data_IF_290832591103
#
_entry.id   IF_290832591103
#
_cell.length_a   1.000
_cell.length_b   1.000
_cell.length_c   1.000
_cell.angle_alpha   90.00
_cell.angle_beta   90.00
_cell.angle_gamma   90.00
#
_symmetry.space_group_name_H-M   'P 1'
#
loop_
_entity.id
_entity.type
_entity.pdbx_description
1 polymer ?
#
# COMPACT_ATOMS: atom_id res chain seq x y z
N UNK A 1 -5.71 -5.21 8.28
CA UNK A 1 -5.69 -4.05 7.45
C UNK A 1 -5.25 -4.11 6.35
N UNK A 2 -5.55 -5.08 5.39
CA UNK A 2 -4.68 -5.13 4.16
C UNK A 2 -5.47 -4.64 2.88
N UNK A 3 -4.91 -3.26 2.49
CA UNK A 3 -5.64 -2.59 1.40
C UNK A 3 -5.60 -3.11 -0.09
N UNK A 4 -4.56 -3.75 -0.76
CA UNK A 4 -5.11 -4.47 -1.60
C UNK A 4 -3.51 -5.75 -1.57
N UNK A 5 -3.01 -6.34 -2.97
CA UNK A 5 -1.89 -7.43 -3.13
C UNK A 5 -1.08 -6.63 -3.72
N UNK A 6 0.34 -7.07 -2.83
CA UNK A 6 1.41 -6.89 -3.89
C UNK A 6 1.41 -8.59 -4.81
N UNK A 7 1.57 -8.64 -5.88
CA UNK A 7 1.84 -9.54 -6.97
C UNK A 7 3.19 -9.53 -7.61
N UNK A 8 4.22 -8.94 -7.21
CA UNK A 8 5.11 -8.84 -8.20
C UNK A 8 6.71 -9.80 -7.08
N UNK A 9 7.17 -9.75 -7.90
CA UNK A 9 8.20 -11.58 -6.84
C UNK A 9 9.34 -9.80 -6.59
N UNK A 10 10.32 -10.06 -5.89
CA UNK A 10 11.48 -9.55 -5.26
C UNK A 10 11.91 -9.35 -5.97
N UNK A 11 12.56 -8.10 -6.60
CA UNK A 11 13.38 -7.64 -7.82
C UNK A 11 14.52 -6.29 -6.91
N UNK A 12 15.58 -7.15 -6.67
CA UNK A 12 17.24 -6.87 -5.86
C UNK A 12 18.26 -6.45 -7.31
N UNK A 13 18.47 -5.06 -7.52
CA UNK A 13 19.38 -4.68 -8.78
C UNK A 13 20.73 -4.11 -7.34
N UNK A 14 21.48 -5.37 -7.51
CA UNK A 14 22.52 -5.03 -6.45
C UNK A 14 23.73 -3.63 -6.71
N UNK A 15 24.44 -2.64 -6.08
CA UNK A 15 24.91 -1.63 -6.36
C UNK A 15 26.65 -2.13 -6.98
N UNK A 16 27.10 -3.32 -7.30
CA UNK A 16 28.41 -3.94 -7.49
C UNK A 16 28.58 -4.51 -8.95
N UNK A 17 27.70 -4.48 -9.45
CA UNK A 17 27.90 -5.31 -10.80
C UNK A 17 27.64 -6.97 -10.61
N UNK A 18 26.87 -7.43 -9.23
CA UNK A 18 26.35 -8.63 -9.52
C UNK A 18 25.23 -8.89 -10.05
N UNK A 19 25.16 -9.96 -10.01
CA UNK A 19 23.90 -10.34 -10.73
C UNK A 19 22.69 -9.92 -10.33
N UNK A 20 21.60 -9.38 -10.95
CA UNK A 20 20.49 -9.42 -10.44
C UNK A 20 19.27 -10.56 -9.31
N UNK A 21 19.29 -10.45 -8.33
CA UNK A 21 18.71 -11.01 -7.56
C UNK A 21 17.21 -10.98 -7.43
N UNK A 22 16.37 -12.01 -8.47
CA UNK A 22 14.96 -11.79 -8.51
C UNK A 22 14.54 -13.45 -8.21
N UNK A 23 13.41 -13.03 -7.49
CA UNK A 23 12.50 -14.16 -6.53
C UNK A 23 11.08 -14.18 -6.83
N UNK A 24 10.79 -15.06 -6.80
CA UNK A 24 9.06 -15.88 -6.76
C UNK A 24 8.30 -15.07 -5.70
N UNK A 25 7.11 -14.53 -5.60
CA UNK A 25 6.62 -14.77 -4.41
C UNK A 25 5.27 -15.03 -4.57
N UNK A 26 4.87 -15.15 -3.20
CA UNK A 26 3.15 -15.69 -3.52
C UNK A 26 2.56 -14.08 -3.23
N UNK A 27 1.36 -13.90 -3.91
CA UNK A 27 0.70 -12.54 -3.63
C UNK A 27 0.42 -12.64 -1.87
N UNK A 28 0.59 -10.73 -1.44
CA UNK A 28 0.85 -10.94 -0.07
C UNK A 28 -0.21 -9.63 0.24
N UNK A 29 -0.53 -9.22 1.14
CA UNK A 29 -1.22 -8.15 1.68
C UNK A 29 -0.06 -6.81 1.96
N UNK A 30 -0.36 -5.63 1.33
CA UNK A 30 -0.17 -4.30 1.98
C UNK A 30 -1.10 -4.49 2.83
N UNK A 31 -0.38 -3.44 4.24
CA UNK A 31 -1.13 -2.85 5.23
C UNK A 31 -1.79 -1.77 4.78
N UNK A 32 -3.00 -1.05 5.34
CA UNK A 32 -3.11 0.17 5.78
C UNK A 32 -2.52 1.27 5.99
N UNK A 33 -1.80 0.57 7.30
CA UNK A 33 -0.74 1.69 8.06
C UNK A 33 0.69 1.81 7.96
N UNK A 34 0.95 0.68 6.62
CA UNK A 34 2.53 1.53 5.50
C UNK A 34 1.74 2.80 4.89
N UNK A 35 0.35 3.33 4.80
CA UNK A 35 0.60 4.31 4.20
C UNK A 35 -0.07 5.30 4.89
N UNK A 36 0.24 5.66 6.40
CA UNK A 36 0.23 6.13 7.37
C UNK A 36 1.22 7.28 8.04
N UNK A 37 1.61 7.68 7.80
CA UNK A 37 3.05 8.41 8.42
C UNK A 37 3.21 8.99 9.61
N UNK A 38 4.35 8.61 10.32
CA UNK A 38 4.22 8.74 11.79
C UNK A 38 4.34 9.90 12.16
N UNK A 39 3.87 10.20 13.21
CA UNK A 39 3.73 11.93 13.42
C UNK A 39 3.42 12.96 12.62
N UNK A 40 2.37 12.64 11.70
CA UNK A 40 1.92 13.37 10.87
C UNK A 40 1.02 13.38 10.86
N UNK A 41 -0.61 14.05 10.85
CA UNK A 41 -1.91 13.91 10.64
C UNK A 41 -2.31 14.60 9.40
N UNK A 42 -3.53 14.23 9.10
CA UNK A 42 -4.08 14.51 7.78
C UNK A 42 -3.10 13.67 6.32
N UNK A 43 -2.04 13.14 6.24
CA UNK A 43 -1.61 12.60 4.98
C UNK A 43 -1.50 10.83 4.93
N UNK A 44 -1.78 10.72 4.16
CA UNK A 44 -1.30 9.53 3.58
C UNK A 44 -0.40 9.70 2.19
N UNK A 45 0.26 8.39 2.56
CA UNK A 45 1.75 8.48 1.20
C UNK A 45 1.13 6.72 0.55
N UNK A 46 1.61 6.92 -0.63
CA UNK A 46 1.15 5.49 -1.61
C UNK A 46 2.33 5.21 -2.36
N UNK A 47 2.45 4.66 -2.90
CA UNK A 47 3.30 3.99 -3.94
C UNK A 47 4.70 3.89 -3.12
N UNK A 48 5.93 4.00 -3.78
CA UNK A 48 7.33 4.22 -3.40
C UNK A 48 7.30 4.47 -2.14
N UNK A 49 6.81 5.48 -1.73
CA UNK A 49 6.64 6.61 -0.45
C UNK A 49 6.30 5.62 0.95
N UNK A 50 4.84 4.49 0.66
CA UNK A 50 5.12 4.02 1.74
C UNK A 50 6.14 2.81 2.52
N UNK A 51 5.87 2.90 3.64
CA UNK A 51 6.82 1.92 4.76
C UNK A 51 6.90 0.77 4.54
N UNK A 52 7.90 0.37 4.68
CA UNK A 52 8.37 -1.23 4.26
C UNK A 52 9.69 -1.65 4.07
N UNK A 53 9.92 -2.91 4.15
CA UNK A 53 11.55 -3.51 4.73
C UNK A 53 11.96 -3.34 3.37
N UNK A 54 13.65 -3.34 2.99
CA UNK A 54 14.33 -3.37 1.71
C UNK A 54 13.40 -4.30 0.42
N UNK A 55 13.23 -5.42 1.93
CA UNK A 55 12.37 -6.22 0.44
C UNK A 55 11.25 -6.09 0.19
N UNK A 56 10.19 -5.53 0.62
CA UNK A 56 9.03 -5.24 0.53
C UNK A 56 9.59 -4.32 -0.63
N UNK A 57 9.73 -3.11 -0.22
CA UNK A 57 10.19 -2.41 -1.52
C UNK A 57 11.00 -3.18 -2.80
N UNK A 58 11.82 -4.04 -2.69
CA UNK A 58 12.17 -4.40 -4.06
C UNK A 58 10.77 -4.92 -4.92
N UNK A 59 9.60 -5.35 -4.14
CA UNK A 59 8.49 -6.11 -4.61
C UNK A 59 7.57 -4.94 -5.09
N UNK A 60 6.47 -4.27 -4.05
CA UNK A 60 5.65 -3.52 -4.45
C UNK A 60 5.88 -2.05 -4.96
N UNK A 61 7.03 -1.94 -5.76
CA UNK A 61 7.37 -0.72 -6.31
C UNK A 61 7.01 -0.76 -7.62
N UNK A 62 6.62 -1.76 -8.06
CA UNK A 62 5.94 -1.65 -9.66
C UNK A 62 4.88 -0.88 -9.70
N UNK A 63 4.36 -0.61 -10.92
CA UNK A 63 3.15 0.76 -11.22
C UNK A 63 2.29 0.16 -10.71
N UNK A 64 1.94 -1.36 -11.11
CA UNK A 64 0.47 -1.90 -10.57
C UNK A 64 0.09 -1.73 -9.13
N UNK A 65 1.20 -2.08 -8.47
CA UNK A 65 0.89 -2.02 -6.50
C UNK A 65 0.66 -0.51 -6.35
N UNK A 66 1.81 0.13 -7.12
CA UNK A 66 1.65 1.56 -6.53
C UNK A 66 -0.09 2.25 -6.89
N UNK A 67 -0.36 2.10 -8.34
CA UNK A 67 -2.36 2.49 -8.64
C UNK A 67 -3.04 2.23 -7.52
N UNK A 68 -2.78 0.54 -7.01
CA UNK A 68 -3.36 0.35 -5.98
C UNK A 68 -3.55 0.69 -4.88
N UNK A 69 -2.13 1.06 -4.41
CA UNK A 69 -2.02 1.92 -3.16
C UNK A 69 -3.05 3.54 -3.23
N UNK A 70 -2.89 4.26 -4.05
CA UNK A 70 -3.21 5.19 -4.73
C UNK A 70 -4.64 5.25 -4.27
N UNK A 71 -5.24 4.48 -5.16
CA UNK A 71 -6.71 4.39 -4.99
C UNK A 71 -7.29 3.63 -3.67
N UNK A 72 -6.29 3.07 -2.79
CA UNK A 72 -6.88 2.88 -1.33
C UNK A 72 -6.40 4.33 -0.53
N UNK A 73 -5.41 5.16 -0.76
CA UNK A 73 -5.19 5.93 -0.37
C UNK A 73 -6.17 7.42 -0.33
N UNK A 74 -6.83 7.33 -1.92
CA UNK A 74 -7.81 8.37 -2.26
C UNK A 74 -9.26 8.04 -1.40
N UNK A 75 -9.48 7.04 -1.46
CA UNK A 75 -10.91 6.36 -1.05
C UNK A 75 -10.63 6.44 0.45
N UNK A 76 -9.49 6.21 1.27
CA UNK A 76 -9.73 6.76 2.75
C UNK A 76 -9.69 7.84 2.35
N UNK A 77 -9.25 8.73 2.55
CA UNK A 77 -8.95 10.31 2.20
C UNK A 77 -10.19 10.91 2.01
N UNK A 78 -11.26 10.27 0.97
CA UNK A 78 -12.11 10.79 0.46
C UNK A 78 -13.60 10.44 2.22
N UNK A 79 -13.23 9.00 2.38
CA UNK A 79 -14.00 8.55 3.93
C UNK A 79 -13.41 9.41 4.69
N UNK A 80 -12.69 9.70 5.20
CA UNK A 80 -12.22 10.87 6.37
C UNK A 80 -12.92 12.35 6.03
N UNK A 81 -12.81 12.74 4.66
CA UNK A 81 -12.90 13.94 4.82
C UNK A 81 -14.65 13.86 4.72
N UNK A 82 -15.30 13.12 4.66
CA UNK A 82 -16.47 12.84 4.67
C UNK A 82 -17.47 12.81 6.14
N UNK A 83 -16.92 11.89 7.18
CA UNK A 83 -17.21 11.19 8.34
C UNK A 83 -16.17 12.24 9.14
N UNK A 84 -15.09 13.10 9.23
CA UNK A 84 -14.35 13.17 10.07
C UNK A 84 -13.36 12.43 10.60
N UNK A 85 -12.70 12.40 12.00
CA UNK A 85 -11.90 11.82 12.85
C UNK A 85 -10.17 11.75 11.83
N UNK A 86 -9.28 10.56 12.11
CA UNK A 86 -8.28 10.64 11.54
C UNK A 86 -7.74 9.35 10.61
N UNK A 87 -6.87 9.01 9.85
CA UNK A 87 -6.53 8.06 9.24
C UNK A 87 -5.96 7.09 10.18
N UNK A 88 -5.56 7.36 11.16
CA UNK A 88 -4.95 6.32 12.43
C UNK A 88 -6.19 5.54 12.98
N UNK A 89 -7.45 6.33 12.88
CA UNK A 89 -8.65 5.93 13.72
C UNK A 89 -9.35 4.99 12.94
N UNK A 90 -8.95 4.66 11.97
CA UNK A 90 -9.69 3.41 11.09
C UNK A 90 -9.53 2.31 11.20
N UNK A 91 -10.83 1.96 12.07
CA UNK A 91 -10.59 0.38 12.30
C UNK A 91 -10.98 -0.79 10.83
N UNK A 92 -10.45 -2.03 10.64
CA UNK A 92 -10.28 -3.08 10.17
C UNK A 92 -11.44 -3.51 9.22
N UNK A 93 -12.75 -3.34 10.21
CA UNK A 93 -13.49 -3.17 9.40
C UNK A 93 -14.43 -2.27 8.23
N UNK A 94 -13.73 -0.82 8.63
CA UNK A 94 -14.78 0.68 8.11
C UNK A 94 -13.10 0.09 7.06
N UNK A 95 -11.98 -0.54 6.95
CA UNK A 95 -11.00 -0.19 6.23
C UNK A 95 -11.65 -1.37 4.90
N UNK A 96 -12.32 -2.64 5.26
CA UNK A 96 -13.02 -3.79 4.46
C UNK A 96 -13.88 -2.93 3.46
N UNK A 97 -14.84 -2.35 4.32
CA UNK A 97 -16.33 -2.28 3.65
C UNK A 97 -15.94 -0.54 2.95
N UNK A 98 -15.29 0.37 3.23
CA UNK A 98 -15.10 1.30 2.13
C UNK A 98 -13.88 2.68 1.95
N UNK A 99 -13.05 0.90 2.05
CA UNK A 99 -11.73 1.47 1.13
C UNK A 99 -11.55 0.15 0.32
N UNK A 100 -11.66 -0.96 0.78
CA UNK A 100 -11.01 -1.72 -0.13
C UNK A 100 -12.16 -2.08 -1.25
N UNK A 101 -13.66 -2.49 -0.45
CA UNK A 101 -14.66 -3.06 -1.63
C UNK A 101 -15.39 -1.93 -2.43
N UNK A 102 -15.07 -1.02 -2.63
CA UNK A 102 -15.14 0.16 -3.88
C UNK A 102 -14.02 -0.18 -4.38
N UNK A 103 -12.86 -0.50 -4.69
CA UNK A 103 -11.76 -0.95 -5.55
C UNK A 103 -12.43 -2.48 -6.09
N UNK A 104 -12.36 -3.41 -5.22
CA UNK A 104 -12.75 -4.47 -5.54
C UNK A 104 -14.09 -4.77 -7.05
N UNK A 105 -15.11 -3.69 -6.83
CA UNK A 105 -15.97 -3.39 -7.10
C UNK A 105 -15.95 -2.73 -9.15
N UNK A 106 -14.88 -2.61 -9.22
CA UNK A 106 -14.60 -1.47 -9.98
C UNK A 106 -13.82 -2.46 -11.21
N UNK A 107 -13.03 -3.81 -10.63
CA UNK A 107 -12.32 -4.71 -11.29
C UNK A 107 -12.63 -6.08 -11.82
#
# INVERSE_FOLDING_TARGET
DDITEARFGIDIHPKNGRAQDCRKTLPYGIPFRCLVPRGIDGILVAGRCISGSHLAMASYRVTGDCCSMGEAAGNAAAYVAKRGGTFRELDTATIRTHIVAPIKAVQ
#
